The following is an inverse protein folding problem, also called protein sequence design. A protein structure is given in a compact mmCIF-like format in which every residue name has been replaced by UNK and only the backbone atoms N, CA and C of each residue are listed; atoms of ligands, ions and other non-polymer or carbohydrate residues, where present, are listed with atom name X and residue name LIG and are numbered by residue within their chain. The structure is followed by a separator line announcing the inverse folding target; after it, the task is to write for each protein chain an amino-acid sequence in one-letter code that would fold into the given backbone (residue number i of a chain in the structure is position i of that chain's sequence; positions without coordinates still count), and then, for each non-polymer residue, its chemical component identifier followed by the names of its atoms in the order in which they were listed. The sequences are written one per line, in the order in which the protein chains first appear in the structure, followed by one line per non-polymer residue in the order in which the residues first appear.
data_IF_106272804355
#
_entry.id   IF_106272804355
#
_cell.length_a   1.000
_cell.length_b   1.000
_cell.length_c   1.000
_cell.angle_alpha   90.00
_cell.angle_beta   90.00
_cell.angle_gamma   90.00
#
_symmetry.space_group_name_H-M   'P 1'
#
loop_
_entity.id
_entity.type
_entity.pdbx_description
1 polymer ?
#
# COMPACT_ATOMS: atom_id res chain seq x y z
N UNK A 1 -18.79 8.51 -17.23
CA UNK A 1 -20.21 8.07 -17.23
C UNK A 1 -21.37 8.97 -18.12
N UNK A 2 -21.90 10.24 -17.69
CA UNK A 2 -22.85 11.03 -18.69
C UNK A 2 -22.40 11.04 -19.96
N UNK A 3 -21.18 11.30 -20.38
CA UNK A 3 -20.22 11.54 -21.97
C UNK A 3 -20.82 10.25 -22.44
N UNK A 4 -20.41 9.18 -21.86
CA UNK A 4 -20.97 7.94 -22.72
C UNK A 4 -22.41 7.36 -22.59
N UNK A 5 -22.62 7.41 -22.05
CA UNK A 5 -24.56 7.34 -21.53
C UNK A 5 -25.65 7.66 -22.87
N UNK A 6 -24.76 9.24 -22.60
CA UNK A 6 -25.81 10.40 -23.72
C UNK A 6 -25.21 10.70 -25.29
N UNK A 7 -24.01 9.69 -25.32
CA UNK A 7 -23.56 9.37 -26.60
C UNK A 7 -22.90 10.68 -27.13
N UNK A 8 -22.09 11.74 -26.30
CA UNK A 8 -21.81 13.34 -26.56
C UNK A 8 -20.61 13.14 -26.85
N UNK A 9 -19.74 12.18 -26.88
CA UNK A 9 -18.52 12.00 -27.34
C UNK A 9 -18.08 12.37 -28.69
N UNK A 10 -16.98 13.33 -28.88
CA UNK A 10 -16.17 13.42 -30.33
C UNK A 10 -15.70 11.96 -30.63
N UNK A 11 -16.30 12.15 -31.97
CA UNK A 11 -15.55 11.15 -33.18
C UNK A 11 -14.18 11.64 -33.38
N UNK A 12 -13.53 11.48 -33.14
CA UNK A 12 -11.94 11.51 -33.60
C UNK A 12 -11.67 10.06 -34.77
N UNK A 13 -10.08 10.75 -35.17
CA UNK A 13 -9.68 9.53 -36.41
C UNK A 13 -9.85 8.22 -36.24
N UNK A 14 -9.67 7.42 -36.79
CA UNK A 14 -8.84 6.06 -36.49
C UNK A 14 -7.47 6.04 -35.86
N UNK A 15 -7.25 5.32 -34.68
CA UNK A 15 -6.14 5.42 -33.56
C UNK A 15 -5.61 4.40 -35.06
N UNK A 16 -4.16 4.05 -34.18
CA UNK A 16 -3.35 2.48 -34.31
C UNK A 16 -3.45 1.73 -33.10
N UNK A 17 -3.20 0.34 -33.07
CA UNK A 17 -3.17 -0.62 -32.05
C UNK A 17 -2.12 -1.02 -32.22
N UNK A 18 -1.06 -1.19 -30.46
CA UNK A 18 0.50 -1.46 -30.95
C UNK A 18 0.16 -2.46 -29.53
N UNK A 19 1.57 -3.56 -29.86
CA UNK A 19 1.23 -4.41 -28.45
C UNK A 19 3.16 -4.03 -28.10
N UNK A 20 3.09 -3.96 -26.64
CA UNK A 20 4.49 -3.77 -26.48
C UNK A 20 4.61 -5.24 -25.41
N UNK A 21 5.85 -6.03 -26.01
CA UNK A 21 6.00 -7.29 -25.32
C UNK A 21 7.36 -7.11 -24.42
N UNK A 22 7.44 -5.87 -24.20
CA UNK A 22 8.99 -5.71 -23.92
C UNK A 22 8.58 -5.18 -22.60
N UNK A 23 7.64 -4.23 -21.60
CA UNK A 23 6.90 -3.80 -20.96
C UNK A 23 7.44 -4.43 -19.43
N UNK A 24 7.72 -5.37 -19.30
CA UNK A 24 8.13 -6.19 -18.05
C UNK A 24 9.92 -5.87 -17.69
N UNK A 25 10.33 -5.96 -18.91
CA UNK A 25 11.87 -5.46 -18.95
C UNK A 25 12.32 -4.51 -19.00
N UNK A 26 11.42 -3.41 -19.78
CA UNK A 26 11.63 -2.08 -19.52
C UNK A 26 10.93 -1.70 -17.62
N UNK A 27 10.58 -1.84 -16.81
CA UNK A 27 10.07 -2.24 -15.87
C UNK A 27 11.39 -2.90 -14.88
N UNK A 28 11.59 -3.93 -14.91
CA UNK A 28 13.14 -4.56 -14.34
C UNK A 28 13.82 -3.62 -14.97
N UNK A 29 14.23 -2.86 -15.53
CA UNK A 29 15.23 -2.06 -16.36
C UNK A 29 15.53 -0.90 -14.77
N UNK A 30 14.17 -0.41 -15.11
CA UNK A 30 13.97 0.76 -14.17
C UNK A 30 14.41 0.35 -12.52
N UNK A 31 13.65 -0.43 -12.28
CA UNK A 31 13.58 -0.65 -11.05
C UNK A 31 15.35 -1.16 -10.75
N UNK A 32 15.75 -1.98 -11.47
CA UNK A 32 17.32 -2.40 -11.14
C UNK A 32 18.24 -0.60 -11.20
N UNK A 33 17.90 0.06 -11.89
CA UNK A 33 18.33 1.13 -11.52
C UNK A 33 18.45 2.32 -10.35
N UNK A 34 16.90 2.14 -9.86
CA UNK A 34 16.73 3.14 -8.36
C UNK A 34 16.96 1.98 -7.46
N UNK A 35 17.14 1.07 -7.32
CA UNK A 35 17.03 -0.39 -6.43
C UNK A 35 18.26 -1.45 -6.50
N UNK A 36 19.71 -0.79 -6.60
CA UNK A 36 20.76 -1.85 -7.21
C UNK A 36 20.87 -3.39 -6.27
N UNK A 37 20.85 -4.42 -7.00
CA UNK A 37 21.52 -6.26 -6.59
C UNK A 37 21.78 -5.83 -4.85
N UNK A 38 23.11 -4.59 -4.72
CA UNK A 38 23.85 -5.59 -3.36
C UNK A 38 22.96 -4.59 -2.25
N UNK A 39 22.16 -3.87 -2.70
CA UNK A 39 20.87 -3.62 -1.58
C UNK A 39 20.30 -4.71 -0.52
N UNK A 40 20.11 -6.11 -1.34
CA UNK A 40 19.20 -6.89 -0.85
C UNK A 40 19.66 -7.64 0.03
N UNK A 41 19.57 -8.68 0.69
CA UNK A 41 19.89 -9.21 1.52
C UNK A 41 19.37 -10.79 1.18
N UNK A 42 20.08 -11.74 0.53
CA UNK A 42 19.60 -12.30 -0.60
C UNK A 42 19.56 -13.61 0.66
N UNK A 43 19.95 -14.11 1.72
CA UNK A 43 19.80 -14.92 2.44
C UNK A 43 17.74 -14.94 3.16
N UNK A 44 17.26 -14.17 2.61
CA UNK A 44 15.94 -13.55 3.16
C UNK A 44 14.85 -15.15 2.18
N UNK A 45 13.91 -15.69 2.67
CA UNK A 45 13.08 -16.72 1.90
C UNK A 45 11.77 -15.94 2.07
N UNK A 46 11.27 -14.86 1.07
CA UNK A 46 10.29 -14.56 0.92
C UNK A 46 9.32 -15.44 -0.03
N UNK A 47 8.08 -15.34 0.74
CA UNK A 47 7.00 -15.62 -0.09
C UNK A 47 5.79 -14.35 -0.77
N UNK A 48 5.81 -15.10 -1.76
CA UNK A 48 5.16 -14.05 -2.51
C UNK A 48 3.64 -14.42 -3.31
N UNK A 49 2.30 -13.80 -2.81
CA UNK A 49 1.14 -13.80 -2.48
C UNK A 49 0.66 -13.20 -3.38
N UNK A 50 0.27 -13.27 -4.88
CA UNK A 50 -0.59 -12.46 -5.66
C UNK A 50 -2.00 -12.47 -5.62
N UNK A 51 -2.42 -13.29 -5.07
CA UNK A 51 -4.07 -14.37 -4.38
C UNK A 51 -4.42 -14.62 -5.96
N UNK A 52 -4.36 -15.12 -6.65
CA UNK A 52 -3.77 -15.74 -8.01
C UNK A 52 -4.64 -14.08 -9.17
N UNK A 53 -4.13 -12.68 -9.19
CA UNK A 53 -4.19 -11.67 -9.49
C UNK A 53 -3.32 -11.05 -10.23
N UNK A 54 -3.27 -9.82 -11.02
CA UNK A 54 -2.50 -8.88 -11.81
C UNK A 54 -0.77 -9.18 -11.70
N UNK A 55 -0.69 -9.44 -10.73
CA UNK A 55 1.35 -9.67 -10.01
C UNK A 55 1.46 -10.99 -10.32
N UNK A 56 0.71 -12.06 -10.23
CA UNK A 56 0.55 -13.55 -10.83
C UNK A 56 2.12 -13.65 -11.59
N UNK A 57 3.09 -14.54 -11.29
CA UNK A 57 3.98 -14.51 -12.22
C UNK A 57 5.10 -13.16 -12.72
N UNK A 58 4.37 -12.31 -12.41
CA UNK A 58 5.00 -10.82 -12.46
C UNK A 58 6.12 -10.37 -11.42
N UNK A 59 5.48 -10.60 -10.11
CA UNK A 59 6.19 -9.72 -9.38
C UNK A 59 6.99 -11.10 -8.73
N UNK A 60 6.64 -12.74 -8.49
CA UNK A 60 7.33 -13.51 -8.46
C UNK A 60 8.91 -13.25 -9.24
N UNK A 61 8.67 -13.29 -10.65
CA UNK A 61 9.78 -13.48 -11.60
C UNK A 61 10.31 -12.15 -11.46
N UNK A 62 10.55 -10.48 -10.92
CA UNK A 62 10.92 -9.21 -10.58
C UNK A 62 11.60 -9.03 -9.69
N UNK A 63 10.75 -10.00 -8.07
CA UNK A 63 11.75 -10.23 -7.11
C UNK A 63 12.75 -11.15 -7.05
N UNK A 64 12.76 -12.34 -7.73
CA UNK A 64 13.40 -13.73 -8.36
C UNK A 64 14.76 -12.79 -9.04
N UNK A 65 14.47 -12.05 -10.11
CA UNK A 65 15.89 -11.64 -11.02
C UNK A 65 16.38 -10.30 -10.32
N UNK A 66 15.61 -9.97 -8.82
CA UNK A 66 16.50 -8.70 -7.94
C UNK A 66 17.42 -9.54 -6.99
N UNK A 67 17.53 -11.06 -7.01
CA UNK A 67 18.54 -11.60 -6.25
C UNK A 67 17.59 -12.44 -4.98
N UNK A 68 16.16 -12.00 -5.03
CA UNK A 68 15.48 -12.39 -3.78
C UNK A 68 15.48 -14.03 -4.14
N UNK A 69 15.47 -14.81 -3.08
CA UNK A 69 15.22 -16.20 -2.72
C UNK A 69 13.45 -16.10 -2.68
N UNK A 70 12.48 -16.52 -3.86
CA UNK A 70 11.44 -16.65 -3.76
C UNK A 70 10.09 -18.06 -3.63
N UNK A 71 9.41 -17.85 -2.65
CA UNK A 71 8.43 -19.25 -2.84
C UNK A 71 6.96 -18.76 -2.95
N UNK A 72 6.61 -18.65 -4.44
CA UNK A 72 5.03 -18.32 -4.81
C UNK A 72 4.16 -18.85 -3.84
N UNK A 73 2.88 -18.63 -3.89
CA UNK A 73 1.85 -19.02 -3.53
C UNK A 73 0.56 -18.89 -4.39
N UNK A 74 -0.31 -19.11 -4.65
CA UNK A 74 -1.36 -18.55 -5.74
C UNK A 74 -0.91 -17.42 -7.21
N UNK A 75 0.37 -17.90 -7.25
CA UNK A 75 1.28 -17.65 -8.16
C UNK A 75 0.55 -17.55 -9.56
N UNK A 76 -0.43 -18.46 -9.77
CA UNK A 76 -0.78 -18.53 -11.18
C UNK A 76 -2.44 -17.42 -11.34
N UNK A 77 -2.71 -16.98 -12.19
CA UNK A 77 -3.46 -15.83 -12.70
C UNK A 77 -4.71 -16.31 -13.42
N UNK A 78 -5.60 -16.51 -12.08
CA UNK A 78 -7.14 -17.14 -12.15
C UNK A 78 -8.11 -15.98 -11.88
N UNK A 79 -9.18 -15.65 -12.33
CA UNK A 79 -10.42 -14.65 -12.20
C UNK A 79 -11.37 -14.92 -11.12
N UNK A 80 -11.26 -16.66 -10.96
CA UNK A 80 -11.99 -16.93 -9.68
C UNK A 80 -11.46 -16.85 -8.32
N UNK A 81 -10.37 -16.57 -8.70
CA UNK A 81 -9.74 -16.33 -7.28
C UNK A 81 -9.48 -17.83 -6.22
N UNK A 82 -9.09 -18.88 -6.64
CA UNK A 82 -9.41 -20.23 -6.01
C UNK A 82 -8.54 -19.92 -4.49
N UNK A 83 -7.25 -19.50 -4.71
CA UNK A 83 -6.56 -19.32 -3.55
C UNK A 83 -6.82 -18.46 -2.15
N UNK A 84 -7.43 -17.18 -2.52
CA UNK A 84 -8.18 -16.28 -1.66
C UNK A 84 -9.23 -15.22 -1.96
N UNK A 85 -9.41 -14.58 -1.41
CA UNK A 85 -10.18 -13.29 -1.52
C UNK A 85 -9.37 -12.57 -1.99
N UNK A 86 -9.10 -11.76 -3.52
CA UNK A 86 -8.49 -10.89 -4.04
C UNK A 86 -8.01 -9.59 -2.94
N UNK A 87 -8.98 -9.41 -1.85
CA UNK A 87 -8.29 -7.80 -0.97
C UNK A 87 -7.47 -8.84 0.35
N UNK A 88 -6.39 -8.80 0.72
CA UNK A 88 -5.87 -8.86 1.49
C UNK A 88 -5.62 -8.75 2.44
N UNK A 89 -6.60 -8.92 3.80
CA UNK A 89 -6.74 -9.06 4.56
C UNK A 89 -5.97 -9.65 6.37
N UNK A 90 -6.48 -9.83 7.04
CA UNK A 90 -6.08 -10.55 8.15
C UNK A 90 -6.53 -11.84 7.70
N UNK A 91 -8.07 -12.18 7.73
CA UNK A 91 -9.06 -12.96 7.48
C UNK A 91 -8.54 -14.17 6.42
N UNK A 92 -7.94 -13.55 5.14
CA UNK A 92 -8.00 -13.73 4.35
C UNK A 92 -6.08 -14.75 3.77
N UNK A 93 -5.54 -14.06 4.50
CA UNK A 93 -4.32 -14.58 4.50
C UNK A 93 -3.58 -15.38 5.78
N UNK A 94 -4.41 -16.07 6.61
CA UNK A 94 -4.17 -17.47 6.97
C UNK A 94 -3.28 -18.06 6.95
N UNK A 95 -4.15 -18.84 5.12
CA UNK A 95 -2.97 -19.82 4.75
C UNK A 95 -1.62 -19.74 4.37
N UNK A 96 -1.73 -17.89 3.64
CA UNK A 96 -0.58 -17.65 3.50
C UNK A 96 0.62 -17.38 4.61
N UNK A 97 0.03 -17.57 5.76
CA UNK A 97 1.19 -17.41 7.15
C UNK A 97 0.83 -19.07 7.89
N UNK A 98 0.43 -19.95 7.47
CA UNK A 98 0.93 -21.15 7.43
C UNK A 98 1.57 -21.79 6.12
N UNK A 99 1.19 -21.68 5.30
CA UNK A 99 2.45 -21.77 4.20
C UNK A 99 3.77 -20.97 4.32
N UNK A 100 3.86 -20.11 4.88
CA UNK A 100 4.66 -18.84 5.41
C UNK A 100 5.71 -19.83 5.86
N UNK A 101 5.29 -20.55 7.53
CA UNK A 101 5.76 -20.94 8.75
C UNK A 101 6.22 -22.90 7.77
N UNK A 102 5.06 -23.25 7.17
CA UNK A 102 6.21 -24.23 6.92
C UNK A 102 6.95 -24.68 5.74
N UNK A 103 7.07 -23.68 5.03
CA UNK A 103 8.15 -23.30 4.03
C UNK A 103 9.35 -22.43 4.83
N UNK A 104 9.60 -22.07 5.93
CA UNK A 104 10.37 -21.66 6.82
C UNK A 104 10.71 -19.90 6.39
N UNK A 105 9.91 -19.64 5.20
CA UNK A 105 9.80 -18.20 4.89
C UNK A 105 10.33 -17.13 6.25
N UNK A 106 10.74 -16.46 5.77
CA UNK A 106 10.84 -14.76 6.41
C UNK A 106 9.35 -13.98 6.69
N UNK A 107 9.34 -13.62 5.40
CA UNK A 107 7.91 -12.74 5.41
C UNK A 107 7.51 -13.31 3.59
N UNK A 108 6.24 -12.76 3.97
CA UNK A 108 5.03 -12.87 2.99
C UNK A 108 4.65 -11.49 2.45
N UNK A 109 5.29 -11.57 0.96
CA UNK A 109 4.34 -9.94 0.19
C UNK A 109 3.01 -10.45 -0.13
N UNK A 110 2.08 -9.83 0.12
CA UNK A 110 0.55 -9.92 -0.65
C UNK A 110 -0.28 -9.43 -0.57
N UNK A 111 -0.61 -9.29 -2.67
CA UNK A 111 -1.47 -8.46 -3.23
C UNK A 111 -2.44 -8.28 -3.29
N UNK A 112 -2.77 -7.17 -3.67
CA UNK A 112 -4.63 -7.87 -4.11
C UNK A 112 -4.71 -7.91 -5.62
N UNK A 113 -6.06 -7.76 -5.77
CA UNK A 113 -6.88 -8.26 -7.32
C UNK A 113 -5.69 -7.91 -8.58
N UNK A 114 -5.66 -6.38 -8.79
CA UNK A 114 -4.85 -5.42 -9.85
C UNK A 114 -3.38 -5.29 -9.02
N UNK A 115 -3.23 -5.78 -7.75
CA UNK A 115 -1.53 -5.50 -7.20
C UNK A 115 -1.57 -3.62 -7.00
N UNK A 116 -2.42 -3.20 -7.16
CA UNK A 116 -2.22 -1.54 -6.23
C UNK A 116 -1.80 -1.45 -4.96
N UNK A 117 -2.30 -2.39 -4.34
CA UNK A 117 -1.68 -2.27 -2.90
C UNK A 117 -1.23 -3.82 -2.56
N UNK A 118 -0.13 -3.75 -1.43
CA UNK A 118 0.51 -4.75 -0.91
C UNK A 118 0.35 -4.39 0.56
N UNK A 119 0.36 -5.76 1.21
CA UNK A 119 0.62 -5.52 2.67
C UNK A 119 1.03 -6.86 3.26
N UNK A 120 1.58 -6.98 3.86
CA UNK A 120 3.16 -7.94 4.60
C UNK A 120 2.33 -9.08 5.63
N UNK A 121 3.11 -10.42 5.59
CA UNK A 121 3.05 -11.33 6.72
C UNK A 121 4.56 -11.37 7.05
N UNK A 122 4.61 -12.10 8.55
CA UNK A 122 5.85 -12.63 8.58
C UNK A 122 5.18 -14.07 9.90
N UNK A 123 6.45 -14.85 9.96
CA UNK A 123 6.12 -16.10 11.00
C UNK A 123 4.91 -15.88 12.22
N UNK A 124 4.84 -14.70 12.93
CA UNK A 124 3.83 -14.17 14.23
C UNK A 124 2.74 -13.62 13.44
N UNK A 125 2.71 -13.36 11.97
CA UNK A 125 1.65 -13.37 11.56
C UNK A 125 0.93 -12.11 10.75
N UNK A 126 -0.05 -11.60 10.45
CA UNK A 126 -0.25 -9.91 9.79
C UNK A 126 0.34 -9.00 10.25
N UNK A 127 1.07 -8.36 9.63
CA UNK A 127 2.20 -6.92 10.12
C UNK A 127 0.93 -5.69 10.23
N UNK A 128 0.03 -6.05 10.01
CA UNK A 128 -1.49 -4.31 10.06
C UNK A 128 -1.03 -3.87 8.68
N UNK A 129 -1.92 -2.52 8.59
CA UNK A 129 -1.58 -1.71 7.68
C UNK A 129 -0.74 -0.37 8.09
N UNK A 130 -1.07 -0.29 9.60
CA UNK A 130 -0.10 0.46 9.74
C UNK A 130 1.12 0.57 9.68
N UNK A 131 1.69 -0.03 10.55
CA UNK A 131 3.65 -0.81 10.46
C UNK A 131 4.04 -0.93 9.80
N UNK A 132 3.72 -1.56 8.15
CA UNK A 132 4.52 -1.45 7.18
C UNK A 132 4.31 0.39 6.82
N UNK A 133 3.02 0.75 6.18
CA UNK A 133 2.79 1.99 6.03
C UNK A 133 3.70 3.02 6.95
N UNK A 134 4.19 3.43 8.09
CA UNK A 134 5.04 3.77 9.09
C UNK A 134 6.47 3.28 8.97
N UNK A 135 6.79 2.27 9.00
CA UNK A 135 8.12 1.57 8.63
C UNK A 135 8.63 2.29 7.42
N UNK A 136 8.07 1.73 6.00
CA UNK A 136 8.21 2.32 5.00
C UNK A 136 8.84 3.83 4.92
N UNK A 137 7.75 4.02 5.27
CA UNK A 137 7.36 5.81 5.48
C UNK A 137 8.66 6.61 6.03
N UNK A 138 9.45 5.92 7.06
CA UNK A 138 10.53 6.33 7.96
C UNK A 138 11.51 6.14 7.31
N UNK A 139 11.56 4.81 6.40
CA UNK A 139 12.87 4.84 5.50
C UNK A 139 12.69 5.51 4.38
N UNK A 140 11.98 5.42 3.88
CA UNK A 140 11.76 6.77 2.36
C UNK A 140 12.49 7.92 2.84
N UNK A 141 11.91 8.79 4.56
CA UNK A 141 12.00 10.02 4.47
C UNK A 141 13.66 9.81 4.75
N UNK A 142 14.23 9.14 5.16
CA UNK A 142 15.63 8.82 5.70
C UNK A 142 16.58 8.86 4.52
N UNK A 143 15.74 8.19 3.42
CA UNK A 143 16.78 7.84 2.41
C UNK A 143 16.86 9.25 1.38
N UNK A 144 15.80 9.85 1.22
CA UNK A 144 15.03 11.06 0.11
C UNK A 144 15.27 12.66 0.85
N UNK A 145 15.47 12.56 2.22
CA UNK A 145 15.67 13.58 3.07
C UNK A 145 14.96 14.81 3.10
N UNK A 146 13.89 13.94 2.36
CA UNK A 146 12.02 14.97 2.10
C UNK A 146 11.36 15.26 3.30
N UNK A 147 11.29 16.15 3.49
CA UNK A 147 10.51 16.62 5.23
C UNK A 147 9.25 16.40 4.79
N UNK A 148 8.49 15.84 4.01
CA UNK A 148 7.19 16.03 4.10
C UNK A 148 6.31 14.52 3.50
N UNK A 149 5.50 14.26 3.97
CA UNK A 149 4.74 12.63 3.40
C UNK A 149 3.17 13.04 3.12
N UNK A 150 2.81 12.68 2.45
CA UNK A 150 1.28 12.95 1.73
C UNK A 150 0.78 11.92 2.16
N UNK A 151 -0.50 11.56 2.97
CA UNK A 151 -1.49 10.39 3.25
C UNK A 151 -2.82 10.99 3.82
N UNK A 152 -3.78 10.06 3.73
CA UNK A 152 -5.41 9.85 3.70
C UNK A 152 -5.72 10.67 5.64
N UNK A 153 -7.05 11.04 5.68
CA UNK A 153 -7.49 11.24 6.84
C UNK A 153 -7.38 10.28 7.72
N UNK A 154 -7.78 9.09 6.87
CA UNK A 154 -7.91 7.66 7.24
C UNK A 154 -6.26 7.24 8.67
N UNK A 155 -5.50 7.58 8.09
CA UNK A 155 -4.28 7.13 8.41
C UNK A 155 -4.02 7.57 9.96
N UNK A 156 -4.05 6.39 10.92
CA UNK A 156 -3.65 6.72 12.75
C UNK A 156 -2.73 7.16 13.11
N UNK A 157 -2.43 7.19 13.95
CA UNK A 157 -1.04 7.75 14.60
C UNK A 157 0.02 7.25 14.52
N UNK A 158 0.24 6.18 14.49
CA UNK A 158 1.39 5.51 14.22
C UNK A 158 2.24 6.16 13.24
N UNK A 159 2.24 6.14 12.11
CA UNK A 159 2.40 7.61 11.18
C UNK A 159 3.71 8.89 11.85
N UNK A 160 2.73 9.46 12.68
CA UNK A 160 3.27 10.39 13.17
C UNK A 160 4.22 10.11 14.25
N UNK A 161 3.87 9.29 15.05
CA UNK A 161 5.38 8.57 15.99
C UNK A 161 5.92 7.76 15.11
N UNK A 162 6.18 7.42 14.26
CA UNK A 162 7.10 6.32 13.55
C UNK A 162 8.26 7.45 12.86
N UNK A 163 7.98 8.66 12.41
CA UNK A 163 9.01 9.72 12.08
C UNK A 163 9.11 11.14 13.14
N UNK A 164 8.61 11.13 13.96
CA UNK A 164 8.33 12.08 14.84
C UNK A 164 9.95 13.01 14.97
N UNK A 165 10.84 11.85 15.36
CA UNK A 165 12.16 12.36 15.32
C UNK A 165 12.97 12.58 14.22
N UNK A 166 12.45 12.79 13.11
CA UNK A 166 13.40 13.27 11.91
C UNK A 166 12.32 14.42 11.21
N UNK A 167 11.67 15.54 12.18
CA UNK A 167 11.20 16.24 11.46
C UNK A 167 10.66 16.82 10.42
N UNK A 168 9.38 15.75 10.19
CA UNK A 168 8.84 15.37 9.44
C UNK A 168 7.45 16.08 9.48
N UNK A 169 7.05 16.73 8.47
CA UNK A 169 5.35 17.29 8.49
C UNK A 169 4.68 16.04 8.04
N UNK A 170 3.51 14.84 8.50
CA UNK A 170 2.63 14.31 7.99
C UNK A 170 1.49 15.14 7.18
N UNK A 171 1.22 15.29 6.32
CA UNK A 171 0.14 15.97 5.68
C UNK A 171 -0.94 14.74 5.51
N UNK A 172 -2.00 15.15 5.65
CA UNK A 172 -4.00 14.36 5.76
C UNK A 172 -4.48 15.18 4.62
N UNK A 173 -4.87 14.40 3.49
CA UNK A 173 -5.46 14.67 2.55
C UNK A 173 -6.85 13.89 2.02
N UNK A 174 -7.61 14.53 1.31
CA UNK A 174 -9.17 13.04 0.78
C UNK A 174 -8.53 11.71 0.77
N UNK A 175 -9.06 10.78 0.82
CA UNK A 175 -9.37 9.86 0.78
C UNK A 175 -8.75 9.15 -0.69
N UNK A 176 -8.56 8.14 -1.34
CA UNK A 176 -8.04 7.85 -2.44
C UNK A 176 -6.76 8.29 -2.95
N UNK A 177 -6.23 7.03 -3.39
CA UNK A 177 -4.68 7.24 -4.67
C UNK A 177 -4.73 7.98 -5.11
N UNK A 178 -5.43 8.72 -6.43
CA UNK A 178 -5.27 9.66 -6.96
C UNK A 178 -5.21 11.26 -6.22
N UNK A 179 -6.05 11.30 -5.06
CA UNK A 179 -5.95 12.12 -4.49
C UNK A 179 -4.28 12.41 -3.42
N UNK A 180 -4.28 11.46 -2.93
CA UNK A 180 -2.57 10.98 -2.42
C UNK A 180 -1.75 11.55 -3.56
N UNK A 181 -1.98 11.00 -4.60
CA UNK A 181 -1.08 11.30 -5.55
C UNK A 181 -1.06 12.82 -5.91
N UNK A 182 -1.50 13.69 -5.87
CA UNK A 182 -1.51 15.04 -6.26
C UNK A 182 -1.02 16.21 -4.91
N UNK A 183 -1.79 15.26 -3.97
CA UNK A 183 -1.11 15.78 -2.55
C UNK A 183 0.71 15.38 -2.49
N UNK A 184 1.02 14.76 -2.65
CA UNK A 184 2.21 13.80 -2.89
C UNK A 184 3.28 14.99 -3.76
N UNK A 185 2.31 15.28 -5.09
CA UNK A 185 3.18 16.59 -5.93
C UNK A 185 2.90 17.46 -5.43
N UNK A 186 1.69 18.20 -4.90
CA UNK A 186 1.85 19.42 -4.35
C UNK A 186 3.01 20.13 -3.18
N UNK A 187 3.24 18.54 -2.92
CA UNK A 187 3.57 18.93 -1.17
C UNK A 187 5.44 18.94 -1.53
N UNK A 188 5.72 18.41 -2.64
CA UNK A 188 7.27 17.69 -2.83
C UNK A 188 7.81 16.37 -1.69
N UNK A 189 6.56 15.93 -1.12
CA UNK A 189 6.45 14.86 -0.44
C UNK A 189 7.60 13.88 -0.45
N UNK A 190 8.03 13.04 0.23
CA UNK A 190 9.00 12.22 0.49
C UNK A 190 8.07 10.91 -0.40
N UNK A 191 6.99 10.84 0.08
CA UNK A 191 6.34 9.60 -0.35
C UNK A 191 4.70 10.05 -0.43
N UNK A 192 3.82 9.27 -1.16
CA UNK A 192 2.03 9.18 -0.77
C UNK A 192 1.87 8.10 -0.30
N UNK A 193 0.92 8.02 0.73
CA UNK A 193 0.26 6.53 1.47
C UNK A 193 -0.91 6.65 1.51
N UNK A 194 -1.90 5.43 2.06
CA UNK A 194 -3.17 5.01 2.33
C UNK A 194 -3.37 3.69 3.04
N UNK A 195 -3.98 4.15 4.09
CA UNK A 195 -4.00 2.80 5.49
C UNK A 195 -5.14 1.65 4.57
N UNK A 196 -4.70 1.55 3.40
CA UNK A 196 -4.89 -0.09 2.63
C UNK A 196 -3.81 -1.03 1.97
N UNK A 197 -2.78 -0.25 2.10
CA UNK A 197 -1.65 -0.81 1.38
C UNK A 197 -1.04 0.07 -0.09
N UNK A 198 -1.56 0.87 0.21
CA UNK A 198 -1.22 1.87 -1.28
C UNK A 198 -0.20 2.75 -0.89
N UNK A 199 1.15 2.49 -2.09
CA UNK A 199 2.43 3.30 -1.64
C UNK A 199 2.97 3.97 -2.83
N UNK A 200 2.65 5.56 -2.84
CA UNK A 200 3.04 6.26 -4.07
C UNK A 200 4.40 6.58 -3.93
N UNK A 201 5.47 6.58 -4.60
CA UNK A 201 6.77 6.79 -4.36
C UNK A 201 7.35 7.76 -5.77
N UNK A 202 7.44 9.15 -5.46
CA UNK A 202 7.53 9.75 -6.46
C UNK A 202 9.08 9.77 -7.62
N UNK A 203 9.50 9.24 -6.99
CA UNK A 203 11.14 8.85 -7.69
C UNK A 203 10.78 7.32 -9.07
N UNK A 204 9.37 6.87 -8.73
CA UNK A 204 8.65 5.83 -9.64
C UNK A 204 7.93 7.06 -10.68
N UNK A 205 7.09 7.53 -9.79
CA UNK A 205 5.83 8.45 -10.40
C UNK A 205 4.60 8.29 -9.50
N UNK A 206 3.79 9.57 -9.68
CA UNK A 206 2.83 9.85 -8.29
C UNK A 206 1.55 8.66 -9.29
N UNK A 207 1.51 7.74 -8.98
CA UNK A 207 0.73 6.55 -8.85
C UNK A 207 0.73 5.31 -7.64
N UNK A 208 0.35 4.07 -7.64
CA UNK A 208 0.17 3.49 -6.34
C UNK A 208 1.39 2.22 -7.31
N UNK A 209 2.32 2.05 -6.28
CA UNK A 209 3.46 1.01 -7.21
C UNK A 209 4.00 -0.08 -6.17
N UNK A 210 2.73 -0.88 -5.65
CA UNK A 210 2.96 -2.06 -5.02
C UNK A 210 4.15 -2.97 -4.91
N UNK A 211 4.85 -3.16 -5.51
CA UNK A 211 6.34 -3.76 -6.10
C UNK A 211 7.53 -2.94 -6.24
N UNK A 212 7.05 -1.86 -6.53
CA UNK A 212 8.18 -0.75 -5.91
C UNK A 212 8.89 -0.49 -4.55
N UNK A 213 7.15 -0.28 -3.53
CA UNK A 213 7.17 -0.28 -2.43
C UNK A 213 7.82 -1.69 -1.61
N UNK A 214 7.47 -2.79 -2.02
CA UNK A 214 7.86 -4.22 -1.37
C UNK A 214 9.78 -4.39 -1.45
N UNK A 215 10.09 -3.78 -2.84
CA UNK A 215 11.26 -3.70 -3.18
C UNK A 215 12.39 -2.62 -2.36
N UNK A 216 11.41 -1.74 -1.88
CA UNK A 216 11.89 -0.28 -1.11
C UNK A 216 11.90 -1.16 0.30
N UNK A 217 11.02 -1.69 0.54
CA UNK A 217 11.37 -2.22 2.36
C UNK A 217 12.34 -3.49 2.37
N UNK A 218 12.44 -4.08 1.36
CA UNK A 218 13.24 -5.54 1.18
C UNK A 218 15.12 -4.87 1.00
N UNK A 219 14.91 -3.72 0.59
CA UNK A 219 16.52 -3.11 0.04
C UNK A 219 16.71 -2.30 1.47
N UNK A 220 16.10 -2.99 2.89
CA UNK A 220 16.53 -1.68 3.79
C UNK A 220 16.29 -3.24 4.95
N UNK A 221 15.69 -3.98 4.84
CA UNK A 221 15.27 -5.28 5.95
C UNK A 221 17.09 -6.21 5.89
N UNK A 222 17.50 -6.27 7.20
CA UNK A 222 18.34 -7.41 7.36
C UNK A 222 17.07 -8.39 8.02
N UNK A 223 16.37 -8.09 8.67
CA UNK A 223 15.13 -9.05 8.81
C UNK A 223 13.71 -9.00 9.21
N UNK A 224 12.84 -9.34 8.95
CA UNK A 224 11.64 -8.99 9.03
C UNK A 224 10.82 -8.67 10.25
N UNK A 225 11.51 -9.39 11.49
CA UNK A 225 10.99 -9.01 13.23
C UNK A 225 11.68 -7.53 13.55
N UNK A 226 12.42 -6.48 12.65
CA UNK A 226 12.76 -5.09 12.62
C UNK A 226 11.97 -4.36 12.54
N UNK A 227 10.63 -4.65 11.45
CA UNK A 227 9.31 -4.18 12.03
C UNK A 227 8.73 -3.80 13.22
N UNK A 228 8.29 -5.14 13.56
CA UNK A 228 7.36 -5.14 15.17
C UNK A 228 8.22 -4.79 16.17
N UNK A 229 9.95 -4.96 16.29
CA UNK A 229 10.99 -4.62 16.83
C UNK A 229 11.09 -2.96 17.58
N UNK A 230 10.89 -2.37 16.30
CA UNK A 230 11.04 -0.64 16.31
C UNK A 230 9.50 -0.45 16.70
N UNK A 231 8.49 -0.85 16.36
CA UNK A 231 7.15 -0.49 17.45
C UNK A 231 6.88 -0.96 18.36
N UNK A 232 7.55 -1.92 19.04
CA UNK A 232 7.62 -2.32 20.41
C UNK A 232 7.75 -1.00 21.45
N UNK A 233 8.34 0.09 20.99
CA UNK A 233 8.62 1.14 21.72
C UNK A 233 7.75 2.37 21.51
N UNK A 234 6.49 2.01 20.37
CA UNK A 234 6.12 3.23 20.64
C UNK A 234 5.06 2.67 21.09
N UNK A 235 3.59 3.59 21.76
CA UNK A 235 2.42 3.10 22.17
C UNK A 235 1.74 2.19 21.21
N UNK A 236 1.24 1.70 21.73
CA UNK A 236 0.13 0.58 21.51
C UNK A 236 -1.53 1.35 20.79
N UNK A 237 -1.75 1.09 19.74
CA UNK A 237 -3.32 1.82 19.86
C UNK A 237 -4.30 0.97 19.20
N UNK A 238 -5.41 1.02 19.58
CA UNK A 238 -6.67 -0.16 19.27
C UNK A 238 -7.20 0.57 17.91
N UNK A 239 -7.20 0.49 16.88
CA UNK A 239 -8.06 0.77 15.43
C UNK A 239 -9.34 -0.40 15.38
N UNK A 240 -10.47 0.57 15.04
CA UNK A 240 -11.54 -0.53 14.90
C UNK A 240 -12.35 0.63 13.77
N UNK A 241 -13.26 0.21 12.82
CA UNK A 241 -13.38 0.39 11.76
C UNK A 241 -15.51 -0.28 11.45
N UNK A 242 -16.17 1.10 11.59
CA UNK A 242 -17.42 0.32 11.10
C UNK A 242 -17.67 0.52 10.03
N UNK A 243 -18.61 0.29 9.27
CA UNK A 243 -19.63 0.73 8.74
C UNK A 243 -20.99 0.74 8.64
N UNK A 244 -21.56 1.93 8.94
CA UNK A 244 -23.09 2.72 9.56
C UNK A 244 -24.12 2.67 8.09
N UNK A 245 -24.75 2.10 7.68
CA UNK A 245 -25.98 2.02 6.53
C UNK A 245 -26.31 3.49 6.36
N UNK A 246 -26.11 4.13 5.79
CA UNK A 246 -27.06 5.59 5.70
C UNK A 246 -27.74 5.70 4.66
N UNK A 247 -29.18 6.17 4.22
CA UNK A 247 -29.63 6.30 2.87
C UNK A 247 -29.02 8.26 2.66
N UNK A 248 -28.69 8.19 0.96
CA UNK A 248 -27.66 8.97 0.26
C UNK A 248 -28.61 10.46 0.76
N UNK A 249 -29.90 10.68 0.33
CA UNK A 249 -30.04 11.93 1.32
C UNK A 249 -30.01 12.41 2.40
N UNK A 250 -29.66 11.71 3.05
CA UNK A 250 -29.36 11.62 4.78
C UNK A 250 -28.00 12.13 5.07
N UNK A 251 -27.08 11.59 4.42
CA UNK A 251 -25.41 12.07 4.18
C UNK A 251 -24.89 12.97 4.85
N UNK A 252 -25.29 14.34 3.95
CA UNK A 252 -24.59 15.69 4.12
C UNK A 252 -24.81 15.82 5.45
N UNK A 253 -26.44 15.56 5.97
CA UNK A 253 -27.20 15.94 7.25
C UNK A 253 -26.72 15.31 8.24
N UNK A 254 -26.31 14.42 8.05
CA UNK A 254 -25.53 13.15 9.20
C UNK A 254 -24.42 13.73 9.80
N UNK A 255 -23.45 14.08 8.49
CA UNK A 255 -22.13 14.37 8.63
C UNK A 255 -22.26 16.19 8.92
N UNK A 256 -22.58 16.79 8.59
CA UNK A 256 -23.11 18.42 9.49
C UNK A 256 -23.34 18.26 10.64
N UNK A 257 -24.33 17.63 11.53
CA UNK A 257 -24.49 17.24 12.46
C UNK A 257 -22.93 16.66 13.52
N UNK A 258 -22.65 15.69 12.76
CA UNK A 258 -21.47 14.74 13.20
C UNK A 258 -19.91 15.94 13.52
N UNK A 259 -19.94 17.11 12.79
CA UNK A 259 -19.03 18.16 12.99
C UNK A 259 -19.67 19.22 13.87
N UNK A 260 -20.70 18.93 14.35
CA UNK A 260 -20.97 20.09 15.44
C UNK A 260 -19.99 19.58 16.42
N UNK A 261 -19.41 20.40 17.34
CA UNK A 261 -18.32 20.65 18.44
C UNK A 261 -19.48 20.05 20.18
N UNK A 262 -20.99 20.53 19.85
CA UNK A 262 -21.54 20.41 20.87
C UNK A 262 -22.02 18.88 21.16
N UNK A 263 -22.55 18.19 20.00
CA UNK A 263 -22.79 16.93 19.74
C UNK A 263 -22.02 16.12 20.55
N UNK A 264 -20.76 16.08 20.09
CA UNK A 264 -19.79 15.05 20.80
C UNK A 264 -18.13 15.49 21.29
N UNK A 265 -17.90 15.70 22.26
CA UNK A 265 -17.22 16.73 23.10
C UNK A 265 -15.81 15.70 23.39
N UNK A 266 -15.77 14.79 22.81
CA UNK A 266 -14.89 13.95 23.06
C UNK A 266 -14.25 13.16 21.50
N UNK A 267 -14.63 14.19 20.50
CA UNK A 267 -14.00 13.82 19.38
C UNK A 267 -12.66 14.51 19.09
N UNK A 268 -12.23 15.41 19.98
CA UNK A 268 -11.23 16.06 19.95
C UNK A 268 -10.08 15.19 19.57
N UNK A 269 -9.65 13.91 20.11
CA UNK A 269 -8.55 13.12 19.65
C UNK A 269 -8.13 11.67 18.75
N UNK A 270 -8.82 11.92 17.61
CA UNK A 270 -8.38 10.86 17.13
C UNK A 270 -9.68 9.85 16.42
N UNK A 271 -10.99 11.18 16.32
CA UNK A 271 -11.84 11.05 15.48
C UNK A 271 -12.01 11.00 14.02
N UNK A 272 -11.85 10.59 13.30
CA UNK A 272 -11.89 10.81 11.24
C UNK A 272 -13.32 10.54 10.83
N UNK A 273 -13.87 11.64 10.93
CA UNK A 273 -15.37 11.20 10.02
C UNK A 273 -15.30 11.45 8.44
N UNK A 274 -15.49 10.88 7.89
CA UNK A 274 -15.53 10.43 6.42
C UNK A 274 -17.56 10.10 6.13
N UNK A 275 -18.16 11.15 5.04
CA UNK A 275 -19.14 10.88 4.46
C UNK A 275 -18.53 10.18 3.08
N UNK A 276 -19.14 9.10 2.41
CA UNK A 276 -18.94 8.72 1.07
C UNK A 276 -20.22 8.91 0.03
N UNK A 277 -20.40 10.41 -0.64
CA UNK A 277 -20.71 10.51 -1.94
C UNK A 277 -21.26 9.44 -2.61
#
# INVERSE_FOLDING_TARGET
EKIYFAKTFRQGRKGSLEHADNVKQKYLSFIKDKLPLPKFNHQLKIVVDPGNGAASKFASDIFAQMGLSIIPINDEPDGLFPGRNPEPREDTLWSTVQFLREQNADMAICFDGDADRVVFCDKEGFLGFNEPIAFISRLVVEETRKKRIATTVETGKLLDLAVNDLDVEVVRGKVGDVNVAYLAQELDAALGVEQVGVYILPQVGYYPDSIFASLTLLSHLSHPSQIREFFQSLPTFAFSKAKVSCPNELKETVMAQLRDPSLAPSLRSGLWLKGTG
#
